data_IF_666070797652
#
_entry.id   IF_666070797652
#
_cell.length_a   1.000
_cell.length_b   1.000
_cell.length_c   1.000
_cell.angle_alpha   90.00
_cell.angle_beta   90.00
_cell.angle_gamma   90.00
#
_symmetry.space_group_name_H-M   'P 1'
#
loop_
_entity.id
_entity.type
_entity.pdbx_description
1 polymer ?
#
# COMPACT_ATOMS: atom_id res chain seq x y z
N UNK A 1 -9.75 6.32 -14.86
CA UNK A 1 -9.53 6.53 -13.54
C UNK A 1 -7.93 7.36 -13.65
N UNK A 2 -7.92 8.92 -13.38
CA UNK A 2 -6.70 9.76 -13.12
C UNK A 2 -6.09 9.68 -12.21
N UNK A 3 -4.91 10.10 -12.51
CA UNK A 3 -3.27 10.11 -11.84
C UNK A 3 -3.00 11.22 -11.76
N UNK A 4 -2.97 12.55 -10.73
CA UNK A 4 -1.88 13.55 -10.69
C UNK A 4 -1.01 13.37 -10.27
N UNK A 5 0.25 13.65 -11.12
CA UNK A 5 1.71 13.77 -10.29
C UNK A 5 2.51 12.49 -10.71
N UNK A 6 3.16 12.45 -11.68
CA UNK A 6 4.05 10.97 -12.05
C UNK A 6 5.35 10.93 -11.22
N UNK A 7 5.39 11.65 -10.32
CA UNK A 7 6.58 10.66 -9.05
C UNK A 7 6.48 9.21 -8.68
N UNK A 8 7.43 8.58 -8.24
CA UNK A 8 7.78 7.88 -7.88
C UNK A 8 6.31 6.82 -7.34
N UNK A 9 5.73 7.77 -6.59
CA UNK A 9 4.46 7.14 -5.85
C UNK A 9 3.13 6.27 -7.04
N UNK A 10 3.40 8.14 -8.03
CA UNK A 10 2.14 8.59 -9.01
C UNK A 10 2.54 7.14 -10.02
N UNK A 11 3.52 7.24 -10.35
CA UNK A 11 3.84 6.64 -11.35
C UNK A 11 3.42 4.64 -11.19
N UNK A 12 4.13 4.17 -10.07
CA UNK A 12 3.84 3.15 -9.38
C UNK A 12 2.36 2.55 -9.49
N UNK A 13 1.39 3.70 -8.99
CA UNK A 13 -0.37 3.37 -8.96
C UNK A 13 -0.79 3.11 -10.19
N UNK A 14 -0.17 4.17 -11.65
CA UNK A 14 -0.89 4.40 -12.82
C UNK A 14 -0.59 3.06 -13.01
N UNK A 15 0.89 2.27 -13.01
CA UNK A 15 1.54 0.92 -13.63
C UNK A 15 0.54 -0.10 -13.31
N UNK A 16 0.23 0.01 -12.45
CA UNK A 16 -0.43 -1.53 -11.57
C UNK A 16 -1.98 -1.04 -11.38
N UNK A 17 -2.57 0.19 -11.57
CA UNK A 17 -3.74 0.37 -12.68
C UNK A 17 -3.95 -0.06 -13.86
N UNK A 18 -3.23 -0.01 -14.83
CA UNK A 18 -3.16 -0.69 -16.14
C UNK A 18 -2.54 -1.78 -16.00
N UNK A 19 -1.90 -2.37 -15.60
CA UNK A 19 -1.50 -4.02 -15.10
C UNK A 19 -2.72 -4.82 -15.13
N UNK A 20 -4.00 -4.18 -13.91
CA UNK A 20 -5.19 -4.50 -13.44
C UNK A 20 -6.21 -3.90 -13.99
N UNK A 21 -6.09 -3.61 -15.92
CA UNK A 21 -6.82 -3.58 -16.62
C UNK A 21 -7.92 -2.44 -16.55
N UNK A 22 -7.31 -1.64 -15.85
CA UNK A 22 -8.30 0.39 -16.29
C UNK A 22 -7.04 1.09 -17.02
N UNK A 23 -8.23 1.97 -17.46
CA UNK A 23 -8.01 3.26 -18.55
C UNK A 23 -7.12 4.33 -17.51
N UNK A 24 -5.77 4.31 -17.78
CA UNK A 24 -5.31 5.59 -16.64
C UNK A 24 -5.19 6.88 -17.96
N UNK A 25 -5.39 7.97 -17.34
CA UNK A 25 -5.14 9.36 -17.92
C UNK A 25 -4.48 9.55 -16.52
N UNK A 26 -2.86 10.32 -17.13
CA UNK A 26 -2.18 11.29 -16.47
C UNK A 26 -2.10 12.01 -16.23
N UNK A 27 -2.14 13.35 -15.28
CA UNK A 27 -1.41 14.82 -15.74
C UNK A 27 -0.18 14.95 -14.96
N UNK A 28 0.45 15.82 -15.40
CA UNK A 28 1.88 15.81 -14.89
C UNK A 28 2.65 18.09 -15.38
N UNK A 29 2.74 18.23 -14.67
CA UNK A 29 3.38 19.41 -15.14
C UNK A 29 4.93 19.21 -15.64
N UNK A 30 5.92 18.25 -14.97
CA UNK A 30 7.26 18.63 -15.93
C UNK A 30 6.82 17.95 -17.04
N UNK A 31 7.71 18.95 -18.36
CA UNK A 31 7.58 17.96 -19.27
C UNK A 31 8.25 17.22 -19.44
N UNK A 32 9.07 16.68 -19.27
CA UNK A 32 10.42 15.54 -19.92
C UNK A 32 9.98 14.70 -18.93
N UNK A 33 8.92 14.03 -17.80
CA UNK A 33 8.42 13.40 -17.12
C UNK A 33 6.90 12.86 -18.48
N UNK A 34 6.40 13.87 -18.71
CA UNK A 34 5.35 13.69 -19.82
C UNK A 34 5.74 13.05 -21.02
N UNK A 35 6.92 13.70 -21.68
CA UNK A 35 7.88 12.87 -22.48
C UNK A 35 7.85 11.59 -22.41
N UNK A 36 8.88 11.08 -21.28
CA UNK A 36 9.17 9.96 -20.96
C UNK A 36 8.21 8.89 -20.37
N UNK A 37 6.96 9.08 -20.36
CA UNK A 37 6.02 8.01 -20.31
C UNK A 37 4.60 8.49 -21.15
N UNK A 38 4.95 8.71 -22.29
CA UNK A 38 3.99 9.22 -23.34
C UNK A 38 3.72 8.03 -23.85
N UNK A 39 4.56 6.64 -24.23
CA UNK A 39 4.16 5.75 -24.84
C UNK A 39 4.18 4.47 -23.77
N UNK A 40 4.10 4.81 -22.52
CA UNK A 40 3.72 3.39 -21.38
C UNK A 40 2.24 4.07 -20.58
N UNK A 41 1.67 5.21 -21.39
CA UNK A 41 0.18 5.75 -20.41
C UNK A 41 -0.66 5.82 -21.85
N UNK A 42 -1.96 5.49 -21.17
CA UNK A 42 -3.07 5.80 -22.09
C UNK A 42 -3.24 6.51 -22.46
N UNK A 43 -3.14 7.85 -21.51
CA UNK A 43 -2.66 9.09 -21.83
C UNK A 43 -2.07 10.04 -21.13
N UNK A 44 -1.00 10.57 -21.20
CA UNK A 44 -0.07 11.55 -20.40
C UNK A 44 -0.84 12.92 -20.98
N UNK A 45 -1.23 14.10 -20.05
CA UNK A 45 -1.30 14.98 -20.50
C UNK A 45 -0.60 16.05 -19.28
N UNK A 46 0.41 16.98 -20.24
CA UNK A 46 1.30 18.10 -19.33
C UNK A 46 -0.03 19.64 -19.31
N UNK A 47 0.09 19.51 -17.78
CA UNK A 47 -0.45 20.61 -16.88
C UNK A 47 -0.46 20.62 -15.88
N UNK A 48 -0.68 22.00 -15.42
CA UNK A 48 -0.70 22.56 -13.94
C UNK A 48 -1.87 22.18 -12.73
N UNK A 49 -2.17 21.17 -12.09
CA UNK A 49 -2.80 20.84 -11.75
C UNK A 49 -3.73 21.83 -10.30
N UNK A 50 -2.94 22.61 -9.73
CA UNK A 50 -3.18 23.52 -9.15
C UNK A 50 -3.90 24.91 -10.08
N UNK A 51 -4.43 24.42 -11.58
CA UNK A 51 -4.87 25.66 -11.93
C UNK A 51 -6.62 24.61 -12.46
N UNK A 52 -7.09 25.50 -12.06
CA UNK A 52 -8.38 24.83 -11.90
C UNK A 52 -9.28 24.91 -13.41
N UNK A 53 -8.91 25.48 -14.16
CA UNK A 53 -9.27 26.13 -15.81
C UNK A 53 -8.31 25.23 -16.31
N UNK A 54 -7.25 24.52 -16.22
CA UNK A 54 -6.88 23.48 -16.69
C UNK A 54 -7.28 22.14 -16.21
N UNK A 55 -8.07 22.21 -15.44
CA UNK A 55 -8.35 21.13 -14.95
C UNK A 55 -9.93 21.05 -15.65
N UNK A 56 -10.68 21.86 -15.59
CA UNK A 56 -12.11 21.53 -16.39
C UNK A 56 -11.92 21.85 -18.04
N UNK A 57 -10.62 22.14 -18.33
CA UNK A 57 -10.30 21.63 -20.02
C UNK A 57 -9.97 20.41 -20.42
N UNK A 58 -9.29 19.73 -19.59
CA UNK A 58 -9.09 18.56 -19.43
C UNK A 58 -10.42 17.38 -19.34
N UNK A 59 -11.23 18.27 -18.84
CA UNK A 59 -12.68 17.05 -18.22
C UNK A 59 -12.38 16.21 -17.27
N UNK A 60 -11.85 16.87 -16.30
CA UNK A 60 -11.11 16.03 -15.03
C UNK A 60 -12.82 15.60 -14.06
N UNK A 61 -13.54 16.28 -14.19
CA UNK A 61 -14.89 16.63 -13.78
C UNK A 61 -15.85 15.01 -13.93
N UNK A 62 -15.38 14.57 -15.35
CA UNK A 62 -15.33 13.30 -16.22
C UNK A 62 -15.24 12.08 -15.01
N UNK A 63 -14.06 12.07 -14.53
CA UNK A 63 -13.82 11.08 -13.56
C UNK A 63 -14.12 10.66 -12.38
N UNK A 64 -14.26 9.37 -11.59
CA UNK A 64 -15.34 9.26 -10.64
C UNK A 64 -14.05 8.51 -9.57
N UNK A 65 -12.86 8.57 -9.96
CA UNK A 65 -11.58 8.48 -9.03
C UNK A 65 -10.32 8.95 -9.52
N UNK A 66 -9.78 9.39 -8.56
CA UNK A 66 -8.76 10.95 -9.04
C UNK A 66 -7.39 9.92 -7.67
N UNK A 67 -6.08 9.84 -7.92
CA UNK A 67 -5.34 9.57 -6.99
C UNK A 67 -4.18 11.17 -7.38
N UNK A 68 -3.92 11.59 -6.03
CA UNK A 68 -3.15 12.75 -6.37
C UNK A 68 -1.99 12.79 -5.54
N UNK A 69 -0.32 11.99 -6.33
CA UNK A 69 0.69 11.49 -6.13
C UNK A 69 1.89 12.77 -5.88
N UNK A 70 1.36 14.26 -5.78
CA UNK A 70 2.21 15.25 -5.54
C UNK A 70 2.95 15.07 -4.34
N UNK A 71 4.06 15.24 -4.13
CA UNK A 71 4.78 14.88 -3.23
C UNK A 71 6.09 16.32 -3.08
N UNK A 72 6.29 16.97 -4.08
CA UNK A 72 7.36 18.01 -3.97
C UNK A 72 6.75 19.30 -3.44
N UNK A 73 5.34 19.46 -3.52
CA UNK A 73 4.93 20.56 -3.27
C UNK A 73 3.74 20.58 -1.51
N UNK A 74 3.63 20.70 -0.54
CA UNK A 74 2.82 20.58 0.06
C UNK A 74 1.05 21.75 -0.47
N UNK A 75 1.92 22.77 -1.12
CA UNK A 75 1.11 23.85 -1.49
C UNK A 75 0.35 23.19 -2.42
N UNK A 76 0.75 22.68 -3.72
CA UNK A 76 0.85 22.67 -4.91
C UNK A 76 -0.60 20.96 -4.38
N UNK A 77 -0.01 20.21 -3.85
CA UNK A 77 -1.08 19.16 -3.42
C UNK A 77 -2.26 19.75 -2.87
N UNK A 78 -2.40 20.53 -2.06
CA UNK A 78 -3.17 21.12 -1.37
C UNK A 78 -4.09 21.86 -2.79
N UNK A 79 -3.46 22.86 -3.14
CA UNK A 79 -4.47 23.58 -4.38
C UNK A 79 -5.00 23.00 -5.13
N UNK A 80 -4.56 21.33 -5.57
CA UNK A 80 -4.79 20.62 -6.96
C UNK A 80 -6.54 19.65 -5.68
N UNK A 81 -6.05 18.88 -4.67
CA UNK A 81 -7.15 18.49 -4.28
C UNK A 81 -8.53 19.63 -3.80
N UNK A 82 -8.04 20.62 -2.86
CA UNK A 82 -8.95 21.61 -3.25
C UNK A 82 -9.76 21.95 -4.88
N UNK A 83 -9.27 22.06 -5.97
CA UNK A 83 -9.71 21.74 -6.92
C UNK A 83 -10.74 20.63 -7.38
N UNK A 84 -10.02 19.58 -6.91
CA UNK A 84 -11.09 18.22 -7.32
C UNK A 84 -12.04 18.19 -6.75
N UNK A 85 -12.03 18.89 -5.44
CA UNK A 85 -13.46 18.91 -4.42
C UNK A 85 -14.55 19.86 -4.89
N UNK A 86 -14.03 21.16 -5.65
CA UNK A 86 -14.77 22.41 -5.75
C UNK A 86 -15.14 21.38 -7.31
N UNK A 87 -14.69 20.74 -8.24
CA UNK A 87 -14.96 20.17 -9.18
C UNK A 87 -16.07 18.86 -9.34
N UNK A 88 -16.15 18.41 -8.07
CA UNK A 88 -17.27 17.35 -7.24
C UNK A 88 -16.67 15.88 -7.81
N UNK A 89 -15.55 16.14 -7.60
CA UNK A 89 -15.03 14.45 -7.60
C UNK A 89 -15.06 13.67 -6.24
N UNK A 90 -15.89 12.46 -6.62
CA UNK A 90 -16.67 11.56 -5.92
C UNK A 90 -15.56 10.85 -4.79
N UNK A 91 -14.14 10.76 -5.34
CA UNK A 91 -13.43 9.56 -4.83
C UNK A 91 -12.27 10.17 -5.23
N UNK A 92 -11.31 11.28 -4.28
CA UNK A 92 -9.98 11.87 -4.24
C UNK A 92 -9.16 11.01 -3.42
N UNK A 93 -8.23 10.34 -3.39
CA UNK A 93 -6.94 9.40 -2.86
C UNK A 93 -5.60 10.64 -2.91
N UNK A 94 -5.64 11.00 -1.79
CA UNK A 94 -4.33 11.94 -1.81
C UNK A 94 -2.95 11.53 -1.08
N UNK A 95 -1.72 11.79 -1.07
CA UNK A 95 -0.95 11.44 -0.74
C UNK A 95 -0.46 12.55 0.16
N UNK A 96 -0.18 12.12 1.15
CA UNK A 96 0.68 13.15 2.95
C UNK A 96 1.85 13.03 2.94
N UNK A 97 2.83 14.11 2.35
CA UNK A 97 4.44 14.27 3.12
C UNK A 97 4.37 13.94 4.63
N UNK A 98 3.42 14.28 5.48
CA UNK A 98 3.83 14.69 6.80
C UNK A 98 2.10 14.30 7.64
N UNK A 99 1.95 13.97 8.52
CA UNK A 99 0.77 14.18 9.63
C UNK A 99 0.12 15.00 9.02
N UNK A 100 0.67 16.76 9.81
CA UNK A 100 -0.05 17.69 9.28
C UNK A 100 -0.50 18.08 7.92
N UNK A 101 -0.16 17.42 6.95
CA UNK A 101 -0.57 17.74 5.40
C UNK A 101 -1.73 16.93 5.60
N UNK A 102 -1.70 15.64 5.88
CA UNK A 102 -2.73 14.53 6.13
C UNK A 102 -3.95 15.30 6.79
N UNK A 103 -3.83 15.79 7.53
CA UNK A 103 -5.09 16.22 8.63
C UNK A 103 -5.36 17.88 7.61
N UNK A 104 -4.88 18.41 6.57
CA UNK A 104 -5.50 19.47 5.77
C UNK A 104 -5.87 18.81 4.54
N UNK A 105 -5.46 17.96 4.04
CA UNK A 105 -6.28 17.04 2.75
C UNK A 105 -7.11 16.27 3.47
N UNK A 106 -7.36 15.99 4.43
CA UNK A 106 -8.81 15.42 4.79
C UNK A 106 -9.91 16.03 5.37
N UNK A 107 -9.44 17.37 5.74
CA UNK A 107 -10.43 18.52 6.33
C UNK A 107 -10.76 19.56 5.10
N UNK A 108 -10.14 19.43 3.75
CA UNK A 108 -10.43 19.92 2.78
C UNK A 108 -11.48 19.37 1.59
N UNK A 109 -11.00 17.73 2.17
CA UNK A 109 -12.66 16.61 1.22
C UNK A 109 -11.71 15.62 0.38
N UNK A 110 -10.46 15.01 0.75
CA UNK A 110 -9.54 13.92 0.47
C UNK A 110 -10.60 12.78 0.86
N UNK A 111 -11.09 12.09 0.06
CA UNK A 111 -11.55 10.93 0.58
C UNK A 111 -10.53 10.28 1.61
N UNK A 112 -9.70 9.87 0.85
CA UNK A 112 -8.60 8.72 1.33
C UNK A 112 -7.23 9.65 1.27
N UNK A 113 -6.54 9.93 2.27
CA UNK A 113 -5.24 10.06 2.89
C UNK A 113 -4.05 8.80 2.83
N UNK A 114 -3.10 8.78 2.40
CA UNK A 114 -2.06 7.91 2.46
C UNK A 114 -0.50 8.60 2.75
N UNK A 115 0.05 7.74 3.33
CA UNK A 115 1.19 8.39 3.91
C UNK A 115 2.25 7.30 3.19
N UNK A 116 2.55 6.75 2.05
CA UNK A 116 3.85 5.72 1.71
C UNK A 116 4.35 5.69 2.28
N UNK A 117 5.46 6.71 2.66
CA UNK A 117 7.17 6.72 2.82
C UNK A 117 6.59 5.87 4.72
N UNK A 118 5.67 6.75 4.88
CA UNK A 118 5.70 6.24 6.40
C UNK A 118 5.42 4.59 6.26
N UNK A 119 4.43 4.42 5.97
CA UNK A 119 3.96 2.85 5.76
C UNK A 119 5.36 1.86 5.12
N UNK A 120 5.76 2.09 4.26
CA UNK A 120 7.05 1.30 3.86
C UNK A 120 8.32 1.65 4.82
N UNK A 121 8.35 2.62 5.76
CA UNK A 121 9.22 2.46 6.57
C UNK A 121 8.85 1.74 7.54
N UNK A 122 7.88 1.88 8.55
CA UNK A 122 7.15 1.22 9.51
C UNK A 122 7.19 -0.65 8.97
N UNK A 123 6.57 -0.66 7.83
CA UNK A 123 6.70 -2.36 7.52
C UNK A 123 8.75 -3.53 7.06
N UNK A 124 9.37 -2.04 6.50
CA UNK A 124 10.70 -1.91 6.34
C UNK A 124 11.60 -2.82 7.99
N UNK A 125 10.93 -1.47 9.18
CA UNK A 125 11.21 -1.65 10.40
C UNK A 125 11.00 -2.83 11.19
N UNK A 126 10.12 -3.64 10.39
CA UNK A 126 9.77 -5.44 11.00
C UNK A 126 10.85 -6.17 10.19
N UNK A 127 10.93 -6.24 8.58
CA UNK A 127 11.53 -6.78 8.23
C UNK A 127 13.02 -7.12 8.92
N UNK A 128 13.81 -6.14 9.17
CA UNK A 128 14.91 -5.42 9.42
C UNK A 128 15.27 -6.67 10.74
N UNK A 129 14.55 -7.37 11.30
CA UNK A 129 14.50 -8.26 12.30
C UNK A 129 15.04 -9.98 12.28
N UNK A 130 14.72 -9.72 10.59
CA UNK A 130 15.72 -11.07 9.84
C UNK A 130 14.49 -12.28 9.69
N UNK A 131 13.61 -12.27 10.98
CA UNK A 131 12.93 -13.37 10.97
C UNK A 131 11.52 -13.20 9.98
N UNK A 132 11.29 -12.09 9.51
CA UNK A 132 9.84 -11.83 8.83
C UNK A 132 10.24 -12.06 7.49
N UNK A 133 9.54 -12.66 6.18
CA UNK A 133 9.91 -12.33 4.76
C UNK A 133 9.10 -11.03 4.64
N UNK A 134 7.93 -11.08 5.01
CA UNK A 134 7.19 -9.60 4.79
C UNK A 134 6.25 -9.91 6.29
N UNK A 135 5.47 -8.65 6.05
CA UNK A 135 4.37 -8.18 7.50
C UNK A 135 3.70 -6.92 6.68
N UNK A 136 2.46 -6.94 6.87
CA UNK A 136 1.44 -6.36 6.52
C UNK A 136 0.39 -6.00 7.70
N UNK A 137 0.13 -5.11 7.81
CA UNK A 137 -0.84 -4.48 9.36
C UNK A 137 -1.99 -4.31 8.10
N UNK A 138 -3.26 -5.45 8.50
CA UNK A 138 -4.76 -5.37 7.61
C UNK A 138 -5.66 -5.14 8.70
N UNK A 139 -5.77 -4.48 9.81
CA UNK A 139 -6.70 -3.86 10.61
C UNK A 139 -5.38 -3.07 12.01
N UNK A 140 -5.96 -1.75 11.96
CA UNK A 140 -5.19 -1.40 13.69
C UNK A 140 -4.96 -2.42 14.83
N UNK A 141 -3.72 -2.50 14.89
CA UNK A 141 -3.14 -3.22 15.90
C UNK A 141 -3.00 -4.82 15.75
N UNK A 142 -3.51 -5.08 14.63
CA UNK A 142 -3.53 -6.53 13.96
C UNK A 142 -2.49 -6.77 12.43
N UNK A 143 -1.63 -7.53 12.47
CA UNK A 143 -0.94 -7.87 11.43
C UNK A 143 -1.07 -9.51 11.24
N UNK A 144 -0.40 -9.26 9.90
CA UNK A 144 -0.26 -10.83 8.88
C UNK A 144 1.20 -10.97 8.82
N UNK A 145 1.98 -11.48 9.27
CA UNK A 145 3.13 -12.04 8.65
C UNK A 145 3.61 -13.20 8.07
N UNK A 146 4.76 -12.82 7.03
CA UNK A 146 5.43 -14.42 6.34
C UNK A 146 6.76 -14.53 7.42
N UNK A 147 6.53 -15.82 7.81
CA UNK A 147 7.93 -16.13 8.57
C UNK A 147 8.48 -17.15 8.40
N UNK A 148 9.87 -17.73 8.44
CA UNK A 148 10.66 -18.67 8.08
C UNK A 148 10.09 -19.92 9.07
N UNK A 149 9.84 -20.89 8.84
CA UNK A 149 9.59 -22.09 10.05
C UNK A 149 10.98 -22.30 10.21
N UNK A 150 10.92 -22.25 11.56
CA UNK A 150 12.13 -22.63 12.60
C UNK A 150 12.51 -24.32 12.89
N UNK A 151 13.56 -24.61 13.15
CA UNK A 151 13.66 -26.02 13.32
C UNK A 151 12.83 -26.46 14.32
N UNK A 152 12.79 -25.73 15.67
CA UNK A 152 12.17 -25.85 16.23
C UNK A 152 10.39 -26.16 16.80
N UNK A 153 10.00 -25.44 15.07
CA UNK A 153 8.48 -25.68 15.14
C UNK A 153 8.17 -27.23 13.95
N UNK A 154 9.13 -27.44 13.17
CA UNK A 154 8.99 -28.25 12.01
C UNK A 154 8.66 -29.67 12.72
N UNK A 155 7.93 -30.56 11.62
CA UNK A 155 7.77 -32.34 12.27
C UNK A 155 6.83 -32.32 13.15
N UNK A 156 6.18 -30.70 13.99
CA UNK A 156 5.61 -31.34 14.72
C UNK A 156 3.83 -31.06 14.83
N UNK A 157 2.78 -31.74 15.16
CA UNK A 157 1.27 -31.24 14.59
C UNK A 157 0.93 -29.66 15.40
N UNK A 158 0.37 -29.00 14.90
CA UNK A 158 -0.27 -27.73 14.87
C UNK A 158 -0.70 -27.60 16.64
N UNK A 159 -1.42 -28.76 17.11
CA UNK A 159 -2.01 -28.90 18.34
C UNK A 159 -1.22 -28.68 19.13
N UNK A 160 0.08 -29.12 19.14
CA UNK A 160 0.87 -29.96 20.42
C UNK A 160 2.02 -28.52 20.24
N UNK A 161 1.65 -27.45 19.37
CA UNK A 161 2.70 -26.44 19.44
C UNK A 161 1.63 -25.00 20.55
N UNK A 162 0.35 -25.36 20.37
CA UNK A 162 -0.28 -24.37 20.75
C UNK A 162 -0.40 -22.74 20.79
N UNK A 163 0.24 -22.33 20.05
CA UNK A 163 0.73 -21.39 19.54
C UNK A 163 -0.42 -20.14 20.04
N UNK A 164 -1.87 -20.35 19.76
CA UNK A 164 -2.41 -19.20 20.55
C UNK A 164 -2.36 -19.15 21.81
N UNK A 165 -2.25 -20.14 22.65
CA UNK A 165 -2.61 -19.91 23.87
C UNK A 165 -1.11 -19.16 24.40
N UNK A 166 0.36 -20.08 24.01
CA UNK A 166 1.67 -19.77 24.40
C UNK A 166 2.08 -18.39 23.60
N UNK A 167 1.96 -17.73 22.79
CA UNK A 167 2.01 -16.49 22.04
C UNK A 167 1.05 -15.80 21.76
N UNK A 168 -0.42 -15.73 21.36
CA UNK A 168 -1.25 -15.15 21.04
C UNK A 168 -1.30 -15.13 19.23
N UNK A 169 -0.85 -15.99 19.10
CA UNK A 169 -0.88 -16.08 16.97
C UNK A 169 -1.38 -17.23 16.47
N UNK A 170 -1.61 -17.36 15.43
CA UNK A 170 -1.98 -18.06 14.81
C UNK A 170 -1.54 -18.52 13.55
N UNK A 171 -1.36 -19.66 12.76
CA UNK A 171 -0.63 -20.09 11.47
C UNK A 171 -2.27 -20.63 10.88
N UNK A 172 -2.01 -19.59 9.87
CA UNK A 172 -2.85 -19.28 9.19
C UNK A 172 -3.07 -20.53 7.42
N UNK A 173 -1.50 -20.79 7.17
CA UNK A 173 -1.37 -21.05 5.92
C UNK A 173 0.23 -21.52 6.47
N UNK A 174 1.27 -22.26 5.51
CA UNK A 174 2.23 -22.45 5.38
C UNK A 174 2.50 -22.38 3.69
N UNK A 175 3.90 -21.95 3.07
CA UNK A 175 4.57 -22.51 1.74
C UNK A 175 5.09 -23.07 1.73
N UNK A 176 5.75 -24.20 1.41
CA UNK A 176 6.81 -25.11 0.69
C UNK A 176 6.93 -25.45 -1.09
N UNK A 177 8.19 -25.08 -1.69
CA UNK A 177 8.56 -25.33 -2.90
C UNK A 177 7.35 -24.74 -3.58
N UNK A 178 7.15 -23.70 -3.61
CA UNK A 178 5.86 -23.46 -3.95
C UNK A 178 4.76 -23.08 -4.24
N UNK A 179 4.14 -24.23 -2.91
CA UNK A 179 2.90 -24.47 -2.74
C UNK A 179 2.21 -23.90 -1.90
N UNK A 180 1.26 -23.48 -2.12
CA UNK A 180 0.08 -22.95 -0.71
C UNK A 180 -0.67 -24.08 0.04
N UNK A 181 -0.29 -24.33 1.42
CA UNK A 181 -1.16 -25.08 2.14
C UNK A 181 -1.77 -24.27 3.20
N UNK A 182 -3.28 -25.26 3.31
CA UNK A 182 -3.88 -24.71 4.69
C UNK A 182 -3.62 -25.48 5.72
N UNK A 183 -3.73 -24.79 7.03
CA UNK A 183 -3.22 -25.07 8.18
C UNK A 183 -4.66 -26.30 9.09
N UNK A 184 -4.39 -27.17 9.57
CA UNK A 184 -5.10 -27.60 10.39
C UNK A 184 -4.21 -28.34 11.90
N UNK A 185 -5.25 -28.76 12.92
CA UNK A 185 -4.76 -29.08 14.01
C UNK A 185 -3.78 -30.41 13.70
N UNK A 186 -3.98 -31.54 12.46
CA UNK A 186 -3.03 -32.12 12.68
C UNK A 186 -1.98 -31.96 11.55
N UNK A 187 -1.73 -30.75 10.93
CA UNK A 187 -0.71 -30.32 9.85
C UNK A 187 0.54 -30.29 10.23
N UNK A 188 1.94 -30.53 9.81
CA UNK A 188 2.96 -30.82 10.53
C UNK A 188 3.93 -29.75 9.63
N UNK A 189 4.03 -28.24 9.89
CA UNK A 189 4.88 -27.30 9.17
C UNK A 189 6.45 -28.48 9.19
N UNK A 190 6.77 -28.28 7.39
CA UNK A 190 8.10 -28.44 6.76
C UNK A 190 9.47 -27.55 7.20
N UNK A 191 10.52 -28.21 7.20
CA UNK A 191 11.69 -27.69 7.89
C UNK A 191 12.04 -26.72 6.57
N UNK A 192 12.43 -25.16 7.40
CA UNK A 192 12.69 -24.20 5.59
C UNK A 192 11.80 -23.68 5.00
N UNK A 193 10.46 -24.01 5.07
CA UNK A 193 9.31 -23.37 4.47
C UNK A 193 8.98 -22.05 5.31
N UNK A 194 7.78 -21.27 4.93
CA UNK A 194 7.67 -20.09 4.98
C UNK A 194 5.69 -20.37 6.03
N UNK A 195 5.83 -19.87 6.62
CA UNK A 195 4.11 -19.51 7.43
C UNK A 195 3.64 -18.20 7.59
N UNK A 196 2.46 -18.23 7.32
CA UNK A 196 1.79 -16.61 7.49
C UNK A 196 0.89 -17.03 9.04
N UNK A 197 1.95 -16.03 9.75
CA UNK A 197 1.04 -15.85 11.21
C UNK A 197 0.45 -14.81 11.06
N UNK A 198 -0.87 -14.78 11.86
CA UNK A 198 -1.88 -13.77 12.19
C UNK A 198 -1.60 -13.59 14.13
N UNK A 199 -1.91 -12.39 13.98
CA UNK A 199 -2.29 -11.99 15.39
C UNK A 199 -2.67 -10.69 15.80
N UNK A 200 -2.05 -9.72 17.19
CA UNK A 200 -2.16 -8.60 17.24
C UNK A 200 -0.66 -8.58 17.39
N UNK A 201 -0.74 -7.18 15.97
CA UNK A 201 0.90 -6.73 15.94
C UNK A 201 1.61 -6.79 17.15
N UNK A 202 2.18 -6.66 18.04
CA UNK A 202 2.36 -6.62 19.13
C UNK A 202 2.97 -8.15 19.46
N UNK A 203 2.07 -8.89 19.48
CA UNK A 203 2.40 -10.85 19.26
C UNK A 203 3.10 -11.17 18.19
N UNK A 204 2.70 -10.90 17.36
CA UNK A 204 3.08 -11.28 15.88
C UNK A 204 4.91 -10.86 15.56
N UNK A 205 5.33 -9.78 16.00
CA UNK A 205 6.74 -8.99 16.68
C UNK A 205 7.44 -9.93 17.63
N UNK A 206 6.46 -10.30 18.71
CA UNK A 206 7.02 -10.69 19.99
C UNK A 206 7.48 -12.31 19.54
N UNK A 207 6.91 -13.07 18.78
CA UNK A 207 6.79 -14.17 18.22
C UNK A 207 8.09 -14.57 17.32
N UNK A 208 7.70 -13.71 16.30
CA UNK A 208 9.12 -13.83 15.38
C UNK A 208 10.45 -13.33 15.81
N UNK A 209 10.56 -12.44 17.30
CA UNK A 209 11.65 -12.62 17.41
C UNK A 209 12.06 -13.38 18.47
N UNK A 210 11.25 -14.42 19.35
CA UNK A 210 11.85 -15.59 20.01
C UNK A 210 12.04 -17.06 19.37
N UNK A 211 11.71 -16.96 17.84
CA UNK A 211 12.35 -18.49 16.61
C UNK A 211 13.79 -17.97 16.34
#
# INVERSE_FOLDING_TARGET
>A
MLVIGLGRFGTAVAEELMASGHDVMAIERDRNIVQHYADDFTSVVQADATDQHALNQLGVDSFDTVVVGIGTSIESSVLTVANLVDLGIPNIWAKALTRAHGQILDRIGANHVIYPEQEAGERTAHLLGGTMRNFTEFSPGHALANITIPKTLAGRPMRDLRLKDRYGVIVVAYEDANNFHHVDSETQLPEGGNMLVAGPTHRVDEFARRL
#
